data_IF_165107073545
#
_entry.id   IF_165107073545
#
_cell.length_a   1.000
_cell.length_b   1.000
_cell.length_c   1.000
_cell.angle_alpha   90.00
_cell.angle_beta   90.00
_cell.angle_gamma   90.00
#
_symmetry.space_group_name_H-M   'P 1'
#
loop_
_entity.id
_entity.type
_entity.pdbx_description
1 polymer ?
#
# COMPACT_ATOMS: atom_id res chain seq x y z
N UNK A 1 11.84 6.49 -30.70
CA UNK A 1 11.83 6.53 -29.42
C UNK A 1 12.80 5.64 -28.13
N UNK A 2 12.99 6.51 -27.17
CA UNK A 2 14.21 6.30 -25.52
C UNK A 2 13.01 5.46 -25.00
N UNK A 3 13.82 4.19 -25.12
CA UNK A 3 12.97 2.77 -24.05
C UNK A 3 12.38 3.35 -22.82
N UNK A 4 12.38 4.25 -22.17
CA UNK A 4 11.29 4.98 -21.30
C UNK A 4 10.47 5.59 -21.57
N UNK A 5 10.19 5.72 -23.12
CA UNK A 5 9.11 6.61 -23.50
C UNK A 5 8.30 5.45 -23.61
N UNK A 6 8.54 5.02 -24.92
CA UNK A 6 7.94 3.80 -25.07
C UNK A 6 7.25 2.97 -24.05
N UNK A 7 7.91 2.38 -22.93
CA UNK A 7 7.08 1.65 -21.71
C UNK A 7 6.51 2.66 -20.68
N UNK A 8 6.65 3.91 -20.96
CA UNK A 8 5.44 5.05 -20.93
C UNK A 8 4.50 5.13 -21.42
N UNK A 9 4.17 4.95 -22.63
CA UNK A 9 2.99 4.99 -23.70
C UNK A 9 2.41 3.68 -23.62
N UNK A 10 3.21 2.81 -23.39
CA UNK A 10 2.43 0.80 -23.47
C UNK A 10 1.77 0.90 -21.99
N UNK A 11 2.15 1.95 -21.48
CA UNK A 11 1.34 1.60 -19.96
C UNK A 11 0.48 2.24 -19.86
N UNK A 12 0.39 3.80 -20.47
CA UNK A 12 -0.79 4.94 -20.70
C UNK A 12 -1.67 3.84 -21.73
N UNK A 13 -1.21 3.55 -22.83
CA UNK A 13 -2.46 2.38 -23.84
C UNK A 13 -3.29 1.43 -22.77
N UNK A 14 -2.47 0.63 -22.08
CA UNK A 14 -2.81 -0.29 -21.21
C UNK A 14 -4.06 0.37 -20.12
N UNK A 15 -3.46 2.01 -19.71
CA UNK A 15 -4.07 2.24 -18.35
C UNK A 15 -5.60 2.64 -19.41
N UNK A 16 -5.08 3.68 -20.26
CA UNK A 16 -6.48 4.12 -21.18
C UNK A 16 -7.77 3.19 -21.67
N UNK A 17 -7.25 1.64 -21.80
CA UNK A 17 -7.77 0.44 -22.53
C UNK A 17 -8.66 -0.23 -21.33
N UNK A 18 -7.81 -0.30 -20.17
CA UNK A 18 -8.54 -1.15 -18.95
C UNK A 18 -9.65 -0.56 -18.84
N UNK A 19 -9.42 1.22 -18.35
CA UNK A 19 -10.40 2.23 -17.92
C UNK A 19 -11.72 2.09 -19.14
N UNK A 20 -11.21 2.29 -20.16
CA UNK A 20 -12.28 2.16 -21.30
C UNK A 20 -13.12 0.95 -21.33
N UNK A 21 -12.91 -0.39 -21.14
CA UNK A 21 -13.32 -1.50 -21.03
C UNK A 21 -14.16 -1.67 -19.73
N UNK A 22 -13.54 -1.02 -18.68
CA UNK A 22 -14.78 -1.04 -17.35
C UNK A 22 -15.69 0.36 -17.41
N UNK A 23 -15.73 0.75 -17.77
CA UNK A 23 -17.17 1.74 -18.00
C UNK A 23 -17.60 1.40 -19.17
N UNK A 24 -17.15 1.30 -20.83
CA UNK A 24 -17.82 0.49 -21.56
C UNK A 24 -17.89 -0.88 -22.00
N UNK A 25 -17.37 -1.75 -21.21
CA UNK A 25 -17.48 -2.66 -21.20
C UNK A 25 -17.04 -3.69 -22.90
N UNK A 26 -16.50 -2.81 -23.46
CA UNK A 26 -15.47 -3.02 -25.02
C UNK A 26 -14.84 -3.97 -24.78
N UNK A 27 -15.03 -5.21 -25.58
CA UNK A 27 -14.47 -5.79 -25.97
C UNK A 27 -12.72 -6.12 -26.79
N UNK A 28 -12.95 -4.82 -27.57
CA UNK A 28 -11.84 -3.85 -28.20
C UNK A 28 -10.72 -3.16 -27.39
N UNK A 29 -11.26 -3.10 -26.27
CA UNK A 29 -10.43 -1.56 -25.34
C UNK A 29 -10.08 -3.22 -24.47
N UNK A 30 -10.36 -4.33 -24.29
CA UNK A 30 -9.63 -5.68 -23.59
C UNK A 30 -8.25 -6.01 -24.33
N UNK A 31 -8.64 -6.32 -25.40
CA UNK A 31 -7.41 -6.52 -26.83
C UNK A 31 -6.53 -6.24 -26.59
N UNK A 32 -6.77 -4.73 -26.55
CA UNK A 32 -5.72 -3.24 -26.73
C UNK A 32 -4.93 -3.47 -25.76
N UNK A 33 -5.54 -3.34 -24.34
CA UNK A 33 -5.17 -3.57 -23.21
C UNK A 33 -4.03 -4.82 -22.47
N UNK A 34 -4.32 -6.22 -23.23
CA UNK A 34 -3.59 -7.25 -23.39
C UNK A 34 -2.16 -6.95 -24.25
N UNK A 35 -2.41 -6.68 -25.76
CA UNK A 35 -1.61 -6.43 -26.62
C UNK A 35 -0.50 -5.44 -26.30
N UNK A 36 -0.93 -4.53 -25.22
CA UNK A 36 -0.08 -3.68 -24.73
C UNK A 36 0.87 -3.47 -23.57
N UNK A 37 -0.07 -4.52 -23.29
CA UNK A 37 0.63 -5.06 -21.22
C UNK A 37 1.58 -6.30 -22.15
N UNK A 38 1.47 -6.83 -22.80
CA UNK A 38 2.33 -8.10 -23.45
C UNK A 38 3.60 -7.19 -24.11
N UNK A 39 3.17 -6.50 -24.94
CA UNK A 39 4.21 -5.70 -25.43
C UNK A 39 5.47 -4.32 -24.52
N UNK A 40 4.74 -4.04 -23.33
CA UNK A 40 4.85 -3.39 -21.99
C UNK A 40 6.01 -4.47 -21.55
N UNK A 41 5.25 -5.70 -21.13
CA UNK A 41 6.66 -6.75 -20.33
C UNK A 41 7.66 -7.66 -21.35
N UNK A 42 7.42 -7.34 -22.69
CA UNK A 42 8.73 -7.60 -23.91
C UNK A 42 9.48 -6.73 -23.19
N UNK A 43 9.12 -5.50 -23.24
CA UNK A 43 9.81 -4.02 -23.39
C UNK A 43 10.72 -4.04 -21.85
N UNK A 44 10.69 -4.82 -20.89
CA UNK A 44 11.16 -4.88 -19.03
C UNK A 44 12.41 -4.85 -19.21
N UNK A 45 13.29 -4.53 -18.77
CA UNK A 45 14.86 -4.97 -18.73
C UNK A 45 15.59 -4.31 -16.86
N UNK A 46 15.94 -5.30 -16.52
CA UNK A 46 16.75 -5.14 -15.34
C UNK A 46 15.54 -5.33 -13.74
N UNK A 47 14.21 -6.46 -14.30
CA UNK A 47 13.82 -6.74 -13.47
C UNK A 47 14.40 -7.39 -12.20
N UNK A 48 14.01 -6.86 -11.10
CA UNK A 48 13.89 -8.02 -9.52
C UNK A 48 14.06 -9.30 -9.95
N UNK A 49 14.89 -9.96 -9.18
CA UNK A 49 14.53 -11.51 -8.81
C UNK A 49 13.32 -11.87 -8.67
N UNK A 50 12.52 -11.08 -7.76
CA UNK A 50 11.65 -11.32 -7.12
C UNK A 50 10.41 -11.30 -8.44
N UNK A 51 9.94 -10.51 -9.34
CA UNK A 51 9.48 -10.00 -10.48
C UNK A 51 9.63 -11.23 -11.51
N UNK A 52 10.73 -11.70 -11.71
CA UNK A 52 11.54 -12.81 -12.68
C UNK A 52 10.60 -13.65 -12.16
N UNK A 53 11.10 -14.26 -10.85
CA UNK A 53 10.04 -15.73 -10.27
C UNK A 53 8.88 -15.71 -10.96
N UNK A 54 7.99 -14.60 -10.01
CA UNK A 54 6.76 -14.28 -10.25
C UNK A 54 6.06 -14.57 -11.75
N UNK A 55 7.25 -14.27 -12.97
CA UNK A 55 6.57 -14.02 -14.28
C UNK A 55 7.07 -15.41 -14.54
N UNK A 56 8.22 -16.10 -14.50
CA UNK A 56 8.33 -17.77 -14.70
C UNK A 56 7.21 -18.39 -13.81
N UNK A 57 7.10 -18.47 -13.07
CA UNK A 57 5.23 -19.20 -12.11
C UNK A 57 4.25 -18.90 -12.83
N UNK A 58 4.00 -17.79 -13.39
CA UNK A 58 2.49 -17.55 -14.25
C UNK A 58 2.90 -18.14 -15.27
N UNK A 59 3.75 -18.09 -15.90
CA UNK A 59 3.96 -18.51 -17.11
C UNK A 59 3.81 -20.05 -17.50
N UNK A 60 4.72 -20.46 -16.34
CA UNK A 60 4.56 -22.12 -16.05
C UNK A 60 2.99 -22.87 -15.82
N UNK A 61 2.01 -21.68 -14.53
CA UNK A 61 1.04 -22.39 -14.23
C UNK A 61 -0.09 -22.07 -15.50
N UNK A 62 0.21 -21.02 -16.52
CA UNK A 62 -0.46 -20.66 -17.53
C UNK A 62 -0.06 -22.39 -18.24
N UNK A 63 0.56 -22.55 -18.66
CA UNK A 63 0.65 -23.81 -19.40
C UNK A 63 0.38 -24.44 -18.82
N UNK A 64 0.38 -25.13 -17.43
CA UNK A 64 -0.98 -26.34 -16.73
C UNK A 64 -2.12 -25.95 -17.24
N UNK A 65 -2.41 -25.14 -17.01
CA UNK A 65 -4.28 -24.32 -17.52
C UNK A 65 -4.25 -24.68 -18.39
N UNK A 66 -3.53 -24.49 -19.61
CA UNK A 66 -3.62 -24.81 -20.93
C UNK A 66 -3.57 -26.66 -21.38
N UNK A 67 -3.11 -27.21 -20.26
CA UNK A 67 -2.85 -28.41 -20.49
C UNK A 67 -4.62 -29.32 -19.67
N UNK A 68 -5.00 -29.08 -17.98
CA UNK A 68 -5.72 -29.15 -17.66
C UNK A 68 -6.92 -28.99 -17.45
N UNK A 69 -7.27 -27.47 -17.55
CA UNK A 69 -8.35 -26.45 -17.81
C UNK A 69 -9.60 -26.74 -18.76
N UNK A 70 -10.54 -26.86 -18.77
CA UNK A 70 -11.65 -27.51 -20.31
C UNK A 70 -11.94 -25.59 -20.59
N UNK A 71 -11.93 -24.82 -20.45
CA UNK A 71 -11.28 -23.16 -21.06
C UNK A 71 -10.30 -22.24 -20.62
N UNK A 72 -9.66 -22.87 -21.02
CA UNK A 72 -8.40 -22.37 -20.63
C UNK A 72 -7.88 -20.96 -21.09
N UNK A 73 -8.23 -20.28 -22.37
CA UNK A 73 -8.64 -19.13 -22.94
C UNK A 73 -8.96 -18.15 -21.75
N UNK A 74 -10.62 -18.57 -21.81
CA UNK A 74 -11.09 -17.93 -20.63
C UNK A 74 -10.59 -17.17 -19.97
N UNK A 75 -9.88 -18.58 -18.97
CA UNK A 75 -9.26 -18.06 -17.62
C UNK A 75 -8.04 -17.60 -17.36
N UNK A 76 -7.29 -17.76 -18.63
CA UNK A 76 -5.79 -16.65 -18.76
C UNK A 76 -6.36 -15.39 -19.34
N UNK A 77 -7.41 -15.24 -19.77
CA UNK A 77 -8.25 -13.72 -20.57
C UNK A 77 -8.18 -13.05 -19.25
N UNK A 78 -8.86 -13.74 -18.23
CA UNK A 78 -9.66 -13.27 -17.15
C UNK A 78 -8.18 -13.13 -15.60
N UNK A 79 -7.36 -13.71 -16.47
CA UNK A 79 -6.10 -13.74 -15.15
C UNK A 79 -5.16 -12.49 -16.12
N UNK A 80 -5.32 -12.11 -16.74
CA UNK A 80 -4.27 -11.34 -18.11
C UNK A 80 -5.57 -9.50 -17.43
N UNK A 81 -6.65 -9.63 -17.50
CA UNK A 81 -7.82 -8.64 -17.46
C UNK A 81 -7.18 -8.32 -15.81
N UNK A 82 -7.20 -9.62 -14.85
CA UNK A 82 -6.38 -8.64 -13.34
C UNK A 82 -5.07 -8.55 -13.50
N UNK A 83 -4.18 -8.58 -14.14
CA UNK A 83 -2.73 -7.88 -14.17
C UNK A 83 -2.73 -6.45 -14.63
N UNK A 84 -3.89 -5.91 -15.90
CA UNK A 84 -3.93 -5.14 -16.35
C UNK A 84 -4.51 -4.23 -15.68
N UNK A 85 -5.31 -4.56 -14.32
CA UNK A 85 -6.08 -3.75 -13.64
C UNK A 85 -5.02 -3.17 -12.42
N UNK A 86 -4.36 -4.22 -11.69
CA UNK A 86 -3.40 -3.63 -10.98
C UNK A 86 -2.54 -3.11 -11.16
N UNK A 87 -2.08 -3.16 -12.57
CA UNK A 87 -1.05 -2.48 -13.54
C UNK A 87 -1.80 -0.72 -13.52
N UNK A 88 -2.87 -0.68 -13.80
CA UNK A 88 -3.79 0.35 -14.24
C UNK A 88 -3.70 1.10 -12.83
N UNK A 89 -4.06 0.29 -11.47
CA UNK A 89 -4.05 0.67 -10.33
C UNK A 89 -3.13 1.75 -9.34
N UNK A 90 -1.89 0.65 -10.03
CA UNK A 90 -0.59 1.28 -9.63
C UNK A 90 -0.04 2.85 -10.34
N UNK A 91 -0.37 2.51 -11.81
CA UNK A 91 -0.35 4.04 -12.44
C UNK A 91 -1.15 4.74 -12.03
N UNK A 92 -2.65 4.82 -11.72
CA UNK A 92 -3.40 5.65 -11.21
C UNK A 92 -2.99 6.10 -9.98
N UNK A 93 -2.83 5.10 -8.49
CA UNK A 93 -2.13 6.08 -7.81
C UNK A 93 -0.50 6.66 -7.57
N UNK A 94 -0.10 6.44 -8.03
CA UNK A 94 1.39 7.36 -8.83
C UNK A 94 1.17 8.39 -9.34
N UNK A 95 0.18 8.65 -9.74
CA UNK A 95 0.15 10.22 -10.54
C UNK A 95 -0.63 11.03 -9.34
N UNK A 96 -1.22 11.14 -7.95
CA UNK A 96 -1.35 11.56 -7.13
C UNK A 96 0.58 12.24 -6.59
N UNK A 97 1.67 11.14 -6.72
CA UNK A 97 2.88 11.85 -6.43
C UNK A 97 3.07 12.71 -6.88
N UNK A 98 2.92 13.49 -8.16
CA UNK A 98 3.23 14.50 -9.10
C UNK A 98 2.79 16.12 -8.20
N UNK A 99 1.59 16.06 -8.14
CA UNK A 99 1.05 17.25 -7.32
C UNK A 99 1.49 17.42 -5.83
N UNK A 100 2.31 15.92 -5.51
CA UNK A 100 2.18 16.28 -3.82
C UNK A 100 3.79 16.24 -4.01
N UNK A 101 4.43 16.37 -4.56
CA UNK A 101 6.22 16.18 -4.30
C UNK A 101 6.01 17.92 -5.10
N UNK A 102 5.35 18.81 -5.17
CA UNK A 102 5.61 20.13 -5.64
C UNK A 102 5.10 21.19 -4.71
N UNK A 103 4.12 20.20 -4.12
CA UNK A 103 2.97 20.88 -3.04
C UNK A 103 3.92 21.83 -1.71
N UNK A 104 3.91 23.18 -1.76
CA UNK A 104 4.43 23.68 -0.47
C UNK A 104 3.88 23.30 0.64
N UNK A 105 2.08 22.64 1.18
CA UNK A 105 1.37 22.46 1.69
C UNK A 105 2.39 20.85 2.46
N UNK A 106 2.24 20.40 1.68
CA UNK A 106 3.56 18.83 1.95
C UNK A 106 4.29 19.41 2.63
N UNK A 107 5.24 20.11 2.02
CA UNK A 107 6.71 20.89 2.84
C UNK A 107 6.51 20.92 4.09
N UNK A 108 5.13 21.98 4.33
CA UNK A 108 5.01 22.65 5.45
C UNK A 108 4.45 21.84 6.42
N UNK A 109 3.74 20.62 6.16
CA UNK A 109 3.36 19.53 7.23
C UNK A 109 4.24 18.93 7.90
N UNK A 110 5.08 18.40 6.59
CA UNK A 110 6.37 17.80 7.12
C UNK A 110 7.28 18.65 8.31
N UNK A 111 7.90 19.98 7.84
CA UNK A 111 8.38 20.90 9.05
C UNK A 111 7.51 20.61 10.67
N UNK A 112 6.50 20.86 10.39
CA UNK A 112 5.14 21.11 11.18
C UNK A 112 5.03 20.13 12.32
N UNK A 113 5.60 18.68 11.51
CA UNK A 113 5.12 17.27 12.29
C UNK A 113 7.04 16.62 13.09
N UNK A 114 7.79 17.36 12.58
CA UNK A 114 8.67 16.92 13.25
C UNK A 114 9.12 17.94 14.36
N UNK A 115 9.04 19.08 14.60
CA UNK A 115 8.88 20.27 15.33
C UNK A 115 8.41 20.45 16.30
N UNK A 116 7.35 19.09 16.66
CA UNK A 116 6.04 18.80 17.72
C UNK A 116 7.47 18.61 19.09
N UNK A 117 6.63 18.75 20.20
CA UNK A 117 7.54 18.10 20.91
C UNK A 117 7.06 16.62 21.59
N UNK A 118 7.81 16.71 22.12
CA UNK A 118 8.40 15.21 22.23
C UNK A 118 7.33 14.29 22.70
N UNK A 119 6.02 14.59 23.33
CA UNK A 119 5.13 13.96 23.81
C UNK A 119 3.99 13.73 22.46
N UNK A 120 3.99 14.57 21.88
CA UNK A 120 3.17 14.74 20.76
C UNK A 120 3.76 14.22 19.30
N UNK A 121 4.88 14.26 19.25
CA UNK A 121 5.82 13.73 17.94
C UNK A 121 5.33 12.24 17.56
N UNK A 122 5.82 11.34 18.61
CA UNK A 122 5.10 10.21 18.27
C UNK A 122 3.64 10.00 17.17
N UNK A 123 2.20 10.94 18.46
CA UNK A 123 1.44 10.38 16.94
C UNK A 123 1.45 11.32 16.11
N UNK A 124 1.90 12.48 16.20
CA UNK A 124 1.97 13.36 14.83
C UNK A 124 2.25 12.80 14.22
N UNK A 125 3.75 12.17 14.08
CA UNK A 125 4.55 11.43 13.10
C UNK A 125 3.84 10.14 12.87
N UNK A 126 3.09 9.52 13.54
CA UNK A 126 2.80 8.16 12.73
C UNK A 126 1.53 8.06 12.32
N UNK A 127 0.61 9.44 12.76
CA UNK A 127 -0.87 9.36 12.18
C UNK A 127 -0.29 9.89 11.07
N UNK A 128 0.71 11.26 10.76
CA UNK A 128 0.75 11.91 9.76
C UNK A 128 1.19 10.98 8.39
N UNK A 129 2.79 10.08 9.23
CA UNK A 129 3.30 9.69 8.13
C UNK A 129 2.08 8.08 7.60
N UNK A 130 1.07 7.46 8.07
CA UNK A 130 -0.04 7.19 7.54
C UNK A 130 -0.78 7.50 6.44
N UNK A 131 -1.04 9.27 7.10
CA UNK A 131 -1.99 9.63 6.22
C UNK A 131 -0.98 10.37 4.55
N UNK A 132 0.21 10.45 4.63
CA UNK A 132 0.94 10.62 3.63
C UNK A 132 1.33 9.81 2.92
N UNK A 133 1.25 8.69 3.45
CA UNK A 133 1.79 6.88 2.93
C UNK A 133 0.21 6.71 2.11
N UNK A 134 -1.06 7.61 2.04
CA UNK A 134 -2.30 7.19 1.04
C UNK A 134 -1.27 7.37 0.06
N UNK A 135 -0.95 8.85 0.15
CA UNK A 135 -1.06 9.94 -1.47
C UNK A 135 0.80 9.27 -2.05
N UNK A 136 1.99 9.28 -1.08
CA UNK A 136 3.29 9.22 -1.17
C UNK A 136 3.17 7.55 -1.25
N UNK A 137 3.12 6.79 -1.04
CA UNK A 137 3.39 5.34 -0.59
C UNK A 137 4.55 5.36 -0.20
N UNK A 138 5.78 4.37 -0.68
CA UNK A 138 6.33 4.45 -0.36
C UNK A 138 7.59 5.88 -0.26
N UNK A 139 7.22 6.76 -1.09
CA UNK A 139 7.48 7.95 -0.81
C UNK A 139 7.85 9.03 0.02
N UNK A 140 7.08 8.65 0.86
CA UNK A 140 7.03 9.28 2.62
C UNK A 140 7.66 8.91 3.14
N UNK A 141 8.43 7.35 3.26
CA UNK A 141 9.31 6.98 3.77
C UNK A 141 10.94 7.61 3.54
N UNK A 142 11.26 8.20 2.46
CA UNK A 142 11.94 8.90 1.66
C UNK A 142 11.84 10.39 2.33
N UNK A 143 10.93 11.03 2.22
CA UNK A 143 10.54 12.49 2.33
C UNK A 143 11.16 12.61 3.85
N UNK A 144 10.07 11.60 4.57
CA UNK A 144 9.82 12.32 5.91
C UNK A 144 11.55 11.52 6.55
N UNK A 145 12.32 10.53 6.51
CA UNK A 145 13.33 10.07 6.91
C UNK A 145 14.72 10.96 6.70
N UNK A 146 14.88 11.31 5.56
CA UNK A 146 15.42 12.58 4.88
C UNK A 146 15.39 13.99 5.73
N UNK A 147 14.07 14.15 6.14
CA UNK A 147 13.82 15.44 6.82
C UNK A 147 13.78 15.72 8.17
N UNK A 148 13.96 14.09 9.09
CA UNK A 148 14.47 13.49 10.05
C UNK A 148 15.86 14.21 10.44
N UNK A 149 16.48 13.03 9.16
CA UNK A 149 18.21 13.39 9.49
C UNK A 149 18.72 14.70 9.34
N UNK A 150 18.20 15.39 8.47
CA UNK A 150 18.27 17.05 8.33
C UNK A 150 17.90 17.79 9.75
N UNK A 151 17.02 17.44 10.64
CA UNK A 151 16.05 18.23 11.65
C UNK A 151 17.10 18.01 12.93
N UNK A 152 17.07 16.33 13.07
CA UNK A 152 17.76 15.83 14.06
C UNK A 152 19.29 16.70 14.33
N UNK A 153 19.48 17.67 14.78
CA UNK A 153 20.93 17.88 14.86
C UNK A 153 21.58 17.71 16.23
N UNK A 154 22.90 17.95 16.56
CA UNK A 154 23.67 18.14 18.33
C UNK A 154 22.80 19.24 18.93
N UNK A 155 23.32 20.52 18.32
CA UNK A 155 22.28 21.44 18.56
C UNK A 155 21.81 21.16 19.47
N UNK A 156 20.27 20.62 18.63
CA UNK A 156 18.73 20.27 19.19
C UNK A 156 18.70 19.14 20.30
N UNK A 157 20.23 18.28 20.40
CA UNK A 157 20.27 17.18 21.31
C UNK A 157 21.01 18.11 22.51
N UNK A 158 21.17 19.17 22.55
CA UNK A 158 21.81 19.65 23.96
C UNK A 158 23.48 19.33 24.27
N UNK A 159 23.58 18.96 22.76
CA UNK A 159 25.65 18.65 22.50
C UNK A 159 25.60 16.99 23.07
N UNK A 160 24.23 16.38 23.58
CA UNK A 160 24.25 14.37 23.87
C UNK A 160 23.83 14.21 22.55
N UNK A 161 25.15 13.18 22.27
CA UNK A 161 25.12 12.34 21.17
C UNK A 161 23.88 10.97 21.60
N UNK A 162 23.89 10.74 22.62
CA UNK A 162 23.06 9.23 23.06
C UNK A 162 21.62 9.90 22.44
N UNK A 163 21.05 11.23 23.25
CA UNK A 163 19.88 11.78 23.03
C UNK A 163 19.51 11.71 21.86
N UNK A 164 20.55 12.41 20.80
CA UNK A 164 20.40 12.46 19.08
C UNK A 164 19.92 11.10 18.53
N UNK A 165 20.37 10.53 18.73
CA UNK A 165 20.36 8.53 18.13
C UNK A 165 19.25 7.90 18.96
N UNK A 166 18.83 8.17 20.17
CA UNK A 166 17.33 8.01 20.72
C UNK A 166 15.99 8.85 19.98
N UNK A 167 16.53 10.26 19.96
CA UNK A 167 15.36 10.63 19.33
C UNK A 167 15.21 9.93 17.41
N UNK A 168 16.22 10.03 16.88
CA UNK A 168 16.74 9.78 15.64
C UNK A 168 15.64 8.66 15.50
N UNK A 169 16.11 7.01 16.43
CA UNK A 169 15.56 6.15 16.52
C UNK A 169 13.65 6.03 16.84
N UNK A 170 13.27 6.85 17.57
CA UNK A 170 12.02 6.83 18.50
C UNK A 170 11.25 7.83 16.91
N UNK A 171 12.12 8.83 16.12
CA UNK A 171 11.54 9.35 14.73
C UNK A 171 11.16 7.99 14.16
N UNK A 172 12.21 7.71 13.31
CA UNK A 172 12.35 6.51 12.38
C UNK A 172 11.02 5.58 12.78
N UNK A 173 11.01 4.98 13.73
CA UNK A 173 10.28 3.96 14.38
C UNK A 173 8.50 4.48 14.25
N UNK A 174 8.63 5.91 15.01
CA UNK A 174 7.28 6.19 14.18
C UNK A 174 6.60 6.36 13.00
N UNK A 175 7.58 6.82 12.32
CA UNK A 175 7.71 7.17 10.56
C UNK A 175 7.11 5.86 10.26
N UNK A 176 8.01 4.39 10.46
CA UNK A 176 7.95 3.12 9.75
C UNK A 176 6.45 3.04 10.28
N UNK A 177 6.01 2.74 11.85
CA UNK A 177 4.86 2.36 12.45
C UNK A 177 3.45 3.03 11.70
N UNK A 178 3.38 4.51 11.80
CA UNK A 178 2.51 5.08 10.86
C UNK A 178 2.89 4.27 8.91
N UNK A 179 3.52 4.65 8.50
CA UNK A 179 4.00 4.48 7.09
C UNK A 179 3.00 2.71 7.09
N UNK A 180 3.31 2.31 8.20
CA UNK A 180 2.74 0.52 7.97
C UNK A 180 1.08 0.27 8.11
N UNK A 181 0.95 1.34 8.50
CA UNK A 181 -0.59 1.60 8.84
C UNK A 181 -1.59 2.06 7.38
N UNK A 182 -1.14 2.29 6.43
CA UNK A 182 -1.41 2.92 5.49
C UNK A 182 -2.31 1.64 4.48
N UNK A 183 -2.16 0.23 4.65
CA UNK A 183 -2.75 -0.65 4.38
C UNK A 183 -4.35 -0.83 4.87
N UNK A 184 -4.64 -0.37 6.36
CA UNK A 184 -5.76 -0.70 6.98
C UNK A 184 -6.43 0.75 6.55
N UNK A 185 -5.76 1.69 7.11
CA UNK A 185 -6.54 3.12 7.33
C UNK A 185 -7.00 3.65 5.83
N UNK A 186 -6.39 3.39 4.40
CA UNK A 186 -6.55 3.99 3.11
C UNK A 186 -7.70 3.01 2.53
N UNK A 187 -8.69 3.89 2.29
CA UNK A 187 -10.32 3.23 1.40
C UNK A 187 -9.34 2.65 -0.55
N UNK A 188 -8.68 3.75 -0.61
CA UNK A 188 -8.09 3.95 -1.67
C UNK A 188 -6.93 2.78 -2.09
N UNK A 189 -5.72 2.53 -0.70
CA UNK A 189 -5.04 1.85 -0.53
C UNK A 189 -4.66 1.06 -1.44
N UNK A 190 -2.98 0.13 -2.18
CA UNK A 190 -3.21 -1.16 -2.86
C UNK A 190 -3.83 -2.19 -1.46
N UNK A 191 -3.57 -2.08 -0.57
CA UNK A 191 -3.95 -3.42 0.57
C UNK A 191 -5.70 -3.62 -0.29
N UNK A 192 -6.28 -2.58 0.30
CA UNK A 192 -8.00 -2.13 0.27
C UNK A 192 -8.16 -2.97 -1.71
N UNK A 193 -7.84 -2.22 -2.43
CA UNK A 193 -7.64 -2.73 -3.79
C UNK A 193 -7.85 -3.90 -3.81
N UNK A 194 -6.96 -4.81 -3.44
CA UNK A 194 -6.87 -6.44 -3.55
C UNK A 194 -7.93 -6.57 -3.20
N UNK A 195 -8.13 -6.47 -1.94
CA UNK A 195 -8.82 -6.99 -1.10
C UNK A 195 -10.48 -6.94 -1.50
N UNK A 196 -11.18 -5.86 -2.02
CA UNK A 196 -12.10 -5.15 -2.57
C UNK A 196 -12.41 -5.47 -3.87
N UNK A 197 -11.52 -6.03 -4.87
CA UNK A 197 -11.38 -7.00 -6.34
C UNK A 197 -11.58 -8.31 -6.34
N UNK A 198 -11.10 -9.00 -5.31
CA UNK A 198 -11.08 -10.10 -5.28
C UNK A 198 -12.15 -11.00 -4.58
N UNK A 199 -12.90 -10.23 -3.51
CA UNK A 199 -14.17 -10.70 -2.57
C UNK A 199 -15.27 -10.04 -3.35
N UNK A 200 -16.35 -10.45 -4.10
CA UNK A 200 -17.14 -10.49 -4.74
C UNK A 200 -18.40 -10.28 -3.55
N UNK A 201 -19.21 -8.92 -3.74
CA UNK A 201 -20.23 -8.40 -2.77
C UNK A 201 -19.18 -7.18 -1.35
N UNK A 202 -18.24 -7.48 -1.48
CA UNK A 202 -17.59 -7.07 0.06
C UNK A 202 -17.67 -5.20 -0.41
N UNK A 203 -18.15 -4.64 0.65
CA UNK A 203 -17.87 -3.28 0.83
C UNK A 203 -16.87 -2.42 1.55
N UNK A 204 -16.52 -1.70 0.75
CA UNK A 204 -14.78 -0.83 2.33
C UNK A 204 -16.23 -0.43 3.38
N UNK A 205 -17.11 -0.16 3.59
CA UNK A 205 -18.04 0.65 4.59
C UNK A 205 -18.13 -0.57 5.51
N UNK A 206 -18.12 -2.52 5.35
CA UNK A 206 -18.03 -3.84 5.62
C UNK A 206 -16.60 -3.58 6.42
N UNK A 207 -15.57 -3.54 6.06
CA UNK A 207 -14.42 -3.78 6.07
C UNK A 207 -13.71 -2.30 7.33
N UNK A 208 -14.16 -1.07 7.26
CA UNK A 208 -14.06 -0.08 7.37
C UNK A 208 -13.80 -0.24 8.92
N UNK A 209 -14.90 -0.59 10.24
CA UNK A 209 -14.78 -0.60 11.48
C UNK A 209 -13.76 -1.57 12.07
N UNK A 210 -14.07 -2.63 11.31
CA UNK A 210 -12.35 -3.93 11.21
C UNK A 210 -11.26 -3.00 10.86
N UNK A 211 -11.13 -2.91 10.08
CA UNK A 211 -9.40 -1.87 9.53
C UNK A 211 -9.19 -0.72 10.51
N UNK A 212 -9.77 0.37 10.73
CA UNK A 212 -9.44 1.04 11.71
C UNK A 212 -9.55 0.68 12.88
N UNK A 213 -10.51 -0.36 13.65
CA UNK A 213 -10.29 -0.69 15.21
C UNK A 213 -9.21 -1.18 15.17
N UNK A 214 -8.31 -2.47 13.96
CA UNK A 214 -6.80 -2.89 13.60
C UNK A 214 -5.60 -1.88 13.94
N UNK A 215 -6.00 -0.83 13.10
CA UNK A 215 -5.15 0.82 12.75
C UNK A 215 -5.20 0.86 14.16
N UNK A 216 -6.20 1.27 14.95
CA UNK A 216 -5.97 2.43 16.06
C UNK A 216 -5.62 1.26 17.32
N UNK A 217 -5.64 -0.28 17.69
CA UNK A 217 -4.94 -0.69 18.58
C UNK A 217 -3.22 -0.66 17.95
N UNK A 218 -3.20 -1.28 16.87
CA UNK A 218 -1.34 -1.18 16.32
C UNK A 218 -0.79 0.30 16.79
N UNK A 219 -1.95 1.43 16.52
CA UNK A 219 -1.01 2.75 16.79
C UNK A 219 -0.97 2.85 18.42
N UNK A 220 -2.19 2.64 19.21
CA UNK A 220 -1.95 2.53 20.53
C UNK A 220 -0.98 1.93 21.08
N UNK A 221 -0.83 0.41 20.98
CA UNK A 221 0.24 -0.44 21.08
C UNK A 221 1.69 0.19 21.19
N UNK A 222 1.95 0.76 19.80
CA UNK A 222 2.57 1.14 18.92
C UNK A 222 3.29 2.74 19.64
N UNK A 223 2.63 3.37 20.28
CA UNK A 223 2.32 4.69 21.02
C UNK A 223 2.65 4.12 22.55
N UNK A 224 1.94 3.63 23.29
CA UNK A 224 2.56 2.85 25.07
C UNK A 224 4.15 2.33 24.81
N UNK A 225 4.93 1.96 23.45
CA UNK A 225 5.70 1.51 23.84
C UNK A 225 6.99 2.57 23.29
N UNK A 226 6.37 3.47 22.52
CA UNK A 226 7.58 4.61 22.14
C UNK A 226 7.32 5.78 24.26
N UNK A 227 6.30 5.60 24.54
CA UNK A 227 6.07 6.49 26.19
C UNK A 227 7.00 5.32 26.94
N UNK A 228 7.16 4.16 26.81
CA UNK A 228 7.81 3.49 27.80
C UNK A 228 8.95 3.36 27.65
N UNK A 229 9.37 3.54 26.15
CA UNK A 229 11.53 3.96 26.02
C UNK A 229 11.61 4.82 25.60
N UNK A 230 10.85 6.03 25.83
CA UNK A 230 11.53 7.64 25.87
C UNK A 230 12.27 7.82 26.92
N UNK A 231 13.67 8.76 26.38
CA UNK A 231 13.89 9.21 27.54
C UNK A 231 13.18 10.37 28.15
N UNK A 232 13.20 10.38 29.13
CA UNK A 232 12.96 10.93 30.49
C UNK A 232 13.57 12.32 30.37
N UNK A 233 14.09 12.86 29.34
CA UNK A 233 14.29 14.31 29.59
C UNK A 233 13.16 15.95 30.09
N UNK A 234 13.63 16.34 31.25
CA UNK A 234 12.76 17.65 30.96
C UNK A 234 13.36 18.51 30.03
N UNK A 235 12.34 18.62 29.79
CA UNK A 235 12.46 20.05 28.67
C UNK A 235 12.64 21.36 29.36
N UNK A 236 13.67 21.92 29.53
CA UNK A 236 13.81 22.83 30.29
C UNK A 236 13.87 24.33 29.44
N UNK A 237 13.11 23.94 28.22
CA UNK A 237 13.26 25.14 27.03
C UNK A 237 11.55 25.03 26.66
N UNK A 238 10.79 25.98 26.38
CA UNK A 238 9.68 26.24 25.76
C UNK A 238 9.89 26.50 24.67
N UNK A 239 9.94 25.42 23.82
CA UNK A 239 9.64 25.59 22.18
C UNK A 239 8.02 26.44 21.83
N UNK A 240 8.17 27.29 20.63
CA UNK A 240 7.16 27.59 20.51
C UNK A 240 6.64 26.24 19.48
N UNK A 241 5.16 25.89 19.54
CA UNK A 241 4.28 24.70 19.18
C UNK A 241 4.18 25.56 18.10
N UNK A 242 4.41 24.67 16.95
CA UNK A 242 4.41 25.18 15.43
C UNK A 242 3.01 24.40 15.63
N UNK A 243 1.66 25.58 14.89
CA UNK A 243 0.74 25.22 14.85
C UNK A 243 0.56 24.53 14.11
N UNK A 244 -0.83 23.47 14.24
CA UNK A 244 -1.29 22.20 13.48
C UNK A 244 -2.24 22.75 11.67
N UNK A 245 -1.72 23.97 11.35
CA UNK A 245 -2.79 24.43 10.85
C UNK A 245 -2.92 23.89 9.24
N UNK A 246 -1.05 23.54 8.84
CA UNK A 246 -0.72 22.85 7.65
C UNK A 246 -1.34 21.41 7.75
N UNK A 247 -1.41 20.93 8.78
CA UNK A 247 -1.95 19.20 8.59
C UNK A 247 -3.31 19.29 8.83
N UNK A 248 -4.20 20.12 9.62
CA UNK A 248 -5.70 20.39 9.23
C UNK A 248 -5.84 20.57 8.08
N UNK A 249 -5.28 21.18 7.04
CA UNK A 249 -5.60 21.78 5.71
C UNK A 249 -5.05 20.60 4.46
N UNK A 250 -4.34 19.69 5.18
CA UNK A 250 -3.72 18.56 4.45
C UNK A 250 -4.83 17.28 4.54
N UNK A 251 -5.43 16.92 5.70
CA UNK A 251 -6.64 16.26 5.85
C UNK A 251 -7.97 16.49 5.07
N UNK A 252 -7.63 18.38 5.47
CA UNK A 252 -8.99 18.53 4.37
C UNK A 252 -8.97 17.99 2.79
N UNK A 253 -7.82 18.42 2.35
CA UNK A 253 -7.17 17.76 1.31
C UNK A 253 -7.13 16.13 0.62
N UNK A 254 -7.10 15.68 1.77
CA UNK A 254 -7.27 13.95 1.74
C UNK A 254 -8.70 13.95 1.66
N UNK A 255 -9.37 14.37 2.66
CA UNK A 255 -10.79 13.98 2.85
C UNK A 255 -11.76 14.25 1.84
N UNK A 256 -11.33 15.61 1.04
CA UNK A 256 -11.77 15.93 -0.18
C UNK A 256 -11.29 15.35 -1.54
N UNK A 257 -10.35 14.50 -1.66
CA UNK A 257 -10.21 13.22 -2.64
C UNK A 257 -10.48 12.02 -2.41
N UNK A 258 -10.94 11.95 -0.87
CA UNK A 258 -11.68 10.48 -0.67
C UNK A 258 -13.05 10.75 -1.13
N UNK A 259 -14.00 11.63 -0.52
CA UNK A 259 -15.47 12.29 -1.25
C UNK A 259 -14.90 12.38 -2.67
N UNK A 260 -14.11 12.76 -3.14
CA UNK A 260 -13.94 12.61 -4.86
C UNK A 260 -14.65 11.20 -5.74
N UNK A 261 -14.26 10.16 -4.76
CA UNK A 261 -13.62 9.37 -5.07
C UNK A 261 -15.19 8.72 -4.65
N UNK A 262 -15.52 8.64 -3.63
CA UNK A 262 -16.58 7.89 -3.30
C UNK A 262 -17.88 8.96 -4.27
N UNK A 263 -18.21 9.92 -4.39
CA UNK A 263 -18.86 10.76 -4.97
C UNK A 263 -18.83 9.66 -6.55
N UNK A 264 -18.05 9.32 -7.34
CA UNK A 264 -17.80 8.54 -8.70
C UNK A 264 -17.84 7.30 -8.23
N UNK A 265 -17.87 6.54 -7.67
CA UNK A 265 -18.01 5.19 -7.05
C UNK A 265 -19.63 5.60 -6.69
N UNK A 266 -20.49 6.48 -5.93
CA UNK A 266 -22.34 6.28 -6.22
C UNK A 266 -22.75 6.92 -7.09
N UNK A 267 -22.29 8.27 -7.73
CA UNK A 267 -22.89 8.02 -8.99
C UNK A 267 -23.03 7.76 -10.52
N UNK A 268 -22.23 7.08 -10.36
CA UNK A 268 -21.24 5.94 -11.66
C UNK A 268 -21.84 4.14 -11.28
N UNK A 269 -22.29 4.33 -9.77
CA UNK A 269 -22.60 2.66 -9.64
C UNK A 269 -21.41 1.58 -10.04
N UNK A 270 -20.34 2.70 -9.86
CA UNK A 270 -18.82 1.81 -10.21
C UNK A 270 -18.77 1.05 -8.28
N UNK A 271 -17.51 -0.55 -8.66
CA UNK A 271 -17.25 -0.80 -7.32
C UNK A 271 -16.07 0.26 -6.96
N UNK A 272 -15.81 0.53 -5.75
CA UNK A 272 -14.87 1.38 -5.17
C UNK A 272 -13.26 1.05 -6.05
N UNK A 273 -13.02 0.28 -5.74
CA UNK A 273 -11.46 0.16 -6.57
C UNK A 273 -11.61 1.02 -8.09
N UNK A 274 -12.39 0.47 -8.63
CA UNK A 274 -12.62 1.09 -10.44
C UNK A 274 -13.04 2.36 -10.33
N UNK A 275 -13.87 3.11 -9.09
CA UNK A 275 -14.14 4.49 -8.78
C UNK A 275 -12.23 5.24 -8.38
N UNK A 276 -11.54 4.46 -7.69
CA UNK A 276 -10.84 5.02 -7.53
C UNK A 276 -9.05 5.04 -8.57
N UNK A 277 -9.43 4.41 -10.19
CA UNK A 277 -9.04 4.46 -11.18
C UNK A 277 -9.23 5.82 -11.61
N UNK A 278 -10.43 6.39 -11.97
CA UNK A 278 -10.63 7.13 -12.42
C UNK A 278 -10.44 8.58 -11.74
N UNK A 279 -10.78 8.61 -9.97
CA UNK A 279 -10.67 9.48 -9.57
C UNK A 279 -8.97 9.76 -8.84
N UNK A 280 -8.03 9.11 -8.61
CA UNK A 280 -7.25 9.40 -7.93
C UNK A 280 -6.42 10.21 -9.49
N UNK A 281 -6.38 9.88 -10.80
CA UNK A 281 -6.32 10.77 -12.10
C UNK A 281 -6.48 12.08 -12.16
N UNK A 282 -8.11 12.09 -11.82
CA UNK A 282 -8.53 13.44 -11.88
C UNK A 282 -8.37 13.79 -11.05
N UNK A 283 -7.94 13.45 -9.95
CA UNK A 283 -7.68 14.58 -8.29
C UNK A 283 -6.53 14.83 -8.66
N UNK A 284 -5.47 14.04 -9.04
CA UNK A 284 -3.90 14.82 -9.24
C UNK A 284 -4.18 15.71 -10.31
N UNK A 285 -5.14 15.47 -11.48
CA UNK A 285 -4.90 16.71 -12.31
C UNK A 285 -5.89 17.99 -11.89
N UNK A 286 -6.77 17.92 -11.05
CA UNK A 286 -7.22 19.16 -10.06
C UNK A 286 -6.41 19.70 -9.18
N UNK A 287 -6.11 19.19 -8.25
CA UNK A 287 -4.64 19.32 -7.73
C UNK A 287 -3.88 20.10 -8.05
N UNK A 288 -3.41 19.81 -9.66
CA UNK A 288 -1.80 20.34 -10.48
C UNK A 288 -3.23 21.58 -10.73
N UNK A 289 -4.14 21.56 -11.34
CA UNK A 289 -4.83 22.62 -11.76
C UNK A 289 -4.91 23.81 -10.91
N UNK A 290 -5.04 23.43 -9.69
CA UNK A 290 -5.60 24.24 -8.05
C UNK A 290 -4.04 25.37 -7.93
N UNK A 291 -2.83 24.43 -8.20
CA UNK A 291 -1.33 24.90 -8.34
C UNK A 291 -0.71 25.57 -8.37
N UNK A 292 -1.68 25.22 -10.30
CA UNK A 292 -1.23 25.93 -11.28
C UNK A 292 -2.08 27.51 -11.93
N UNK A 293 -3.08 27.87 -10.70
CA UNK A 293 -4.30 28.82 -11.36
C UNK A 293 -3.74 30.07 -11.60
N UNK A 294 -2.38 30.36 -11.06
CA UNK A 294 -1.84 31.93 -11.43
C UNK A 294 -1.15 31.93 -12.71
N UNK A 295 -1.22 30.86 -13.67
CA UNK A 295 -0.13 30.97 -14.57
C UNK A 295 -1.44 30.77 -15.93
N UNK A 296 -2.51 31.27 -15.82
CA UNK A 296 -3.72 31.47 -17.00
C UNK A 296 -4.70 30.03 -17.16
N UNK A 297 -5.61 30.64 -17.72
CA UNK A 297 -6.72 29.39 -18.25
C UNK A 297 -6.58 27.82 -16.75
N UNK A 298 -7.10 28.94 -15.73
CA UNK A 298 -7.50 27.95 -14.32
C UNK A 298 -6.14 26.83 -14.27
N UNK A 299 -5.11 27.31 -14.70
CA UNK A 299 -3.79 26.25 -15.22
C UNK A 299 -4.04 24.96 -15.73
N UNK A 300 -4.93 25.03 -16.40
CA UNK A 300 -5.32 23.24 -17.08
C UNK A 300 -4.21 23.11 -18.25
N UNK A 301 -3.56 24.06 -18.88
CA UNK A 301 -2.12 23.88 -19.75
C UNK A 301 -1.04 22.88 -18.90
N UNK A 302 -0.87 23.95 -17.64
CA UNK A 302 -0.01 23.70 -16.49
C UNK A 302 0.30 22.21 -16.45
N UNK A 303 -1.02 22.02 -15.70
CA UNK A 303 -1.13 20.44 -15.69
C UNK A 303 -1.34 19.16 -16.35
N UNK A 304 -1.96 19.72 -17.80
CA UNK A 304 -1.46 18.87 -18.57
C UNK A 304 -0.20 18.29 -19.14
N UNK A 305 0.45 19.45 -19.93
CA UNK A 305 2.34 19.22 -19.43
C UNK A 305 2.75 18.69 -18.42
N UNK A 306 2.06 19.39 -17.09
CA UNK A 306 3.13 18.23 -16.05
C UNK A 306 2.92 16.78 -16.24
N UNK A 307 1.58 17.05 -16.01
CA UNK A 307 1.35 14.99 -16.04
C UNK A 307 2.33 14.51 -17.39
N UNK A 308 1.77 14.87 -18.88
CA UNK A 308 2.24 14.29 -20.01
C UNK A 308 3.88 14.37 -19.25
N UNK A 309 5.01 14.53 -19.42
CA UNK A 309 6.34 15.03 -18.69
C UNK A 309 6.70 14.16 -17.35
N UNK A 310 5.56 14.13 -16.50
CA UNK A 310 6.10 13.77 -15.18
C UNK A 310 5.48 12.12 -15.54
N UNK A 311 4.88 11.63 -16.38
CA UNK A 311 4.24 10.01 -16.50
C UNK A 311 5.39 8.69 -16.86
N UNK A 312 6.38 9.51 -17.63
CA UNK A 312 7.46 8.70 -17.96
C UNK A 312 8.17 8.54 -16.34
N UNK A 313 8.87 9.55 -15.66
CA UNK A 313 9.27 9.92 -14.73
C UNK A 313 8.69 8.88 -13.45
N UNK A 314 7.61 8.14 -13.21
CA UNK A 314 6.87 7.61 -12.74
C UNK A 314 6.94 6.55 -12.92
N UNK A 315 6.64 5.78 -13.63
CA UNK A 315 6.67 4.61 -14.45
C UNK A 315 7.54 4.03 -14.72
N UNK A 316 9.08 4.51 -15.34
CA UNK A 316 10.21 3.77 -15.42
C UNK A 316 10.58 2.95 -13.87
N UNK A 317 10.79 3.87 -12.42
CA UNK A 317 11.35 2.85 -11.52
C UNK A 317 9.97 2.19 -10.74
N UNK A 318 8.82 2.56 -11.48
CA UNK A 318 7.56 1.75 -10.63
C UNK A 318 7.62 0.01 -11.44
N UNK A 319 8.38 -0.15 -12.27
CA UNK A 319 8.35 -1.23 -12.67
C UNK A 319 8.08 -2.55 -12.38
N UNK A 320 9.03 -3.11 -11.26
CA UNK A 320 9.06 -4.07 -10.64
C UNK A 320 8.09 -4.10 -9.45
N UNK A 321 7.42 -2.61 -9.45
CA UNK A 321 6.02 -2.65 -8.49
C UNK A 321 4.79 -3.49 -9.39
N UNK A 322 4.33 -2.67 -10.50
CA UNK A 322 4.12 -3.08 -11.27
C UNK A 322 3.81 -4.65 -11.64
N UNK A 323 4.97 -5.09 -12.28
CA UNK A 323 4.96 -6.70 -12.59
C UNK A 323 4.74 -7.30 -11.27
N UNK A 324 5.49 -7.05 -10.05
CA UNK A 324 5.30 -8.13 -8.67
C UNK A 324 3.42 -7.93 -8.31
N UNK A 325 3.08 -7.11 -8.53
CA UNK A 325 1.31 -6.68 -8.42
C UNK A 325 0.46 -7.44 -9.05
N UNK A 326 0.71 -6.99 -10.52
CA UNK A 326 -0.03 -7.56 -11.92
C UNK A 326 0.40 -9.00 -11.75
N UNK A 327 1.38 -9.64 -11.51
CA UNK A 327 1.73 -11.26 -11.31
C UNK A 327 1.06 -12.10 -10.32
N UNK A 328 0.78 -10.81 -8.99
CA UNK A 328 0.12 -12.20 -8.17
C UNK A 328 -1.31 -11.79 -8.04
N UNK A 329 -1.96 -10.47 -8.91
CA UNK A 329 -3.31 -11.09 -9.33
C UNK A 329 -3.66 -11.70 -9.99
N UNK A 330 -2.99 -12.05 -11.27
CA UNK A 330 -2.74 -13.09 -12.06
C UNK A 330 -2.17 -14.21 -11.40
N UNK A 331 -1.15 -14.93 -10.98
CA UNK A 331 -1.01 -16.10 -10.02
C UNK A 331 -2.67 -16.42 -9.25
N UNK A 332 -2.94 -15.48 -8.39
CA UNK A 332 -4.21 -15.22 -7.49
C UNK A 332 -5.44 -15.73 -8.48
N UNK A 333 -5.35 -15.61 -9.15
CA UNK A 333 -6.85 -16.27 -10.26
C UNK A 333 -6.91 -17.57 -10.74
N UNK A 334 -5.24 -17.82 -11.66
CA UNK A 334 -4.58 -18.95 -12.24
C UNK A 334 -5.04 -20.00 -11.25
N UNK A 335 -4.26 -20.27 -10.04
CA UNK A 335 -4.48 -20.70 -8.57
C UNK A 335 -5.52 -21.32 -8.52
N UNK A 336 -6.78 -20.14 -8.47
CA UNK A 336 -8.17 -20.26 -8.17
C UNK A 336 -8.95 -21.07 -9.27
N UNK A 337 -8.54 -21.36 -10.49
CA UNK A 337 -9.19 -21.52 -11.23
C UNK A 337 -8.58 -23.68 -11.35
N UNK A 338 -7.23 -22.95 -11.34
CA UNK A 338 -6.85 -24.53 -11.42
C UNK A 338 -6.79 -25.71 -9.96
N UNK A 339 -7.15 -25.09 -8.76
CA UNK A 339 -7.43 -25.69 -7.67
C UNK A 339 -9.00 -26.40 -7.55
N UNK A 340 -9.18 -27.65 -7.31
CA UNK A 340 -10.44 -28.19 -7.00
C UNK A 340 -10.40 -28.23 -5.37
N UNK A 341 -11.59 -26.98 -5.64
CA UNK A 341 -11.94 -26.32 -3.85
C UNK A 341 -11.98 -27.78 -3.26
N UNK A 342 -12.59 -29.19 -3.37
CA UNK A 342 -12.84 -29.90 -3.11
C UNK A 342 -12.06 -30.78 -2.27
N UNK A 343 -10.72 -31.38 -3.32
CA UNK A 343 -9.93 -31.73 -3.26
C UNK A 343 -8.64 -30.68 -2.23
N UNK A 344 -9.02 -29.60 -2.32
CA UNK A 344 -8.03 -28.14 -1.31
C UNK A 344 -8.38 -28.47 0.11
N UNK A 345 -9.80 -28.60 0.11
CA UNK A 345 -10.72 -28.33 1.75
C UNK A 345 -10.60 -29.57 2.42
N UNK A 346 -10.47 -30.87 1.77
CA UNK A 346 -9.86 -31.89 2.42
C UNK A 346 -8.49 -31.64 2.84
N UNK A 347 -7.43 -31.33 2.12
CA UNK A 347 -5.85 -31.25 2.75
C UNK A 347 -6.22 -30.36 3.80
N UNK A 348 -6.93 -29.46 3.50
CA UNK A 348 -6.99 -28.42 4.55
C UNK A 348 -7.72 -28.27 5.25
N UNK A 349 -8.42 -29.22 5.85
CA UNK A 349 -9.36 -29.47 6.66
C UNK A 349 -9.31 -29.21 8.12
N UNK A 350 -8.18 -29.17 8.74
CA UNK A 350 -7.72 -28.64 9.77
C UNK A 350 -7.93 -27.11 10.04
N UNK A 351 -7.76 -26.73 9.30
CA UNK A 351 -8.28 -24.55 8.82
C UNK A 351 -9.68 -24.83 9.15
N UNK A 352 -10.74 -25.57 8.82
CA UNK A 352 -12.35 -25.65 8.96
C UNK A 352 -12.42 -25.89 10.70
N UNK A 353 -12.05 -26.67 10.99
CA UNK A 353 -11.74 -27.13 12.85
C UNK A 353 -11.23 -25.62 13.44
N UNK A 354 -10.47 -24.73 12.88
CA UNK A 354 -9.77 -23.53 13.80
C UNK A 354 -11.13 -22.32 13.39
N UNK A 355 -11.98 -22.11 12.59
CA UNK A 355 -12.73 -21.45 12.68
C UNK A 355 -12.43 -20.21 12.36
N UNK A 356 -12.75 -19.44 13.09
CA UNK A 356 -12.08 -17.87 13.18
C UNK A 356 -10.43 -18.09 13.30
N UNK A 357 -10.00 -18.54 13.90
CA UNK A 357 -8.09 -18.94 14.01
C UNK A 357 -7.91 -18.99 12.78
N UNK A 358 -8.43 -19.49 11.99
CA UNK A 358 -7.85 -19.17 10.36
C UNK A 358 -7.58 -18.00 9.86
N UNK A 359 -8.09 -17.09 10.41
CA UNK A 359 -7.83 -15.46 9.96
C UNK A 359 -6.67 -15.27 10.51
N UNK A 360 -6.27 -15.37 12.09
CA UNK A 360 -5.26 -15.77 12.90
C UNK A 360 -4.03 -15.92 12.25
N UNK A 361 -4.23 -18.20 11.80
CA UNK A 361 -2.88 -18.38 10.79
C UNK A 361 -3.07 -17.84 8.88
N UNK A 362 -3.79 -16.78 8.72
CA UNK A 362 -3.70 -16.14 7.80
C UNK A 362 -2.80 -15.00 7.50
N UNK A 363 -3.04 -14.06 8.76
CA UNK A 363 -2.46 -13.15 9.35
C UNK A 363 -0.71 -13.46 9.46
N UNK A 364 -0.48 -14.30 9.97
CA UNK A 364 0.65 -14.87 10.85
C UNK A 364 1.27 -15.40 9.57
N UNK A 365 0.93 -16.17 8.76
CA UNK A 365 1.39 -16.79 7.16
C UNK A 365 1.74 -15.99 6.78
N UNK A 366 0.90 -14.38 6.25
CA UNK A 366 1.33 -12.97 5.53
C UNK A 366 2.81 -12.65 6.09
N UNK A 367 2.74 -12.65 7.31
CA UNK A 367 3.97 -12.15 8.22
C UNK A 367 5.21 -12.82 8.41
N UNK A 368 4.99 -13.96 8.02
CA UNK A 368 6.18 -15.44 8.12
C UNK A 368 6.77 -15.19 6.58
N UNK A 369 5.83 -15.23 5.85
CA UNK A 369 6.51 -15.30 3.86
C UNK A 369 7.22 -14.20 3.96
N UNK A 370 6.96 -12.82 4.50
CA UNK A 370 7.20 -11.59 4.21
C UNK A 370 9.03 -11.99 4.61
N UNK A 371 9.46 -12.41 5.89
CA UNK A 371 10.79 -12.42 6.59
C UNK A 371 11.58 -13.26 5.73
N UNK A 372 11.13 -14.46 5.02
CA UNK A 372 12.02 -14.92 3.75
C UNK A 372 11.99 -14.03 2.49
N UNK A 373 11.51 -13.19 2.56
CA UNK A 373 11.66 -12.19 1.52
C UNK A 373 10.26 -12.65 0.38
N UNK A 374 9.72 -12.86 0.43
CA UNK A 374 7.95 -13.18 -0.20
C UNK A 374 7.79 -11.84 0.03
N UNK A 375 7.11 -11.00 -1.01
CA UNK A 375 6.18 -9.86 -1.00
C UNK A 375 4.92 -9.95 -0.38
N UNK A 376 4.38 -9.17 0.85
CA UNK A 376 2.99 -9.44 1.49
C UNK A 376 2.29 -9.28 0.25
N UNK A 377 1.93 -7.90 -0.34
CA UNK A 377 1.58 -7.83 -1.49
C UNK A 377 0.44 -9.93 -2.14
N UNK A 378 1.92 -10.18 -2.74
CA UNK A 378 1.70 -11.61 -3.16
C UNK A 378 1.24 -12.92 -2.25
N UNK A 379 1.44 -12.66 -1.06
CA UNK A 379 0.49 -13.31 -0.13
C UNK A 379 -0.73 -13.23 0.40
N UNK A 380 -0.58 -11.61 0.45
CA UNK A 380 -2.38 -11.40 -0.04
C UNK A 380 -3.33 -11.94 -0.58
N UNK A 381 -2.59 -11.35 -1.94
CA UNK A 381 -3.31 -11.27 -3.31
C UNK A 381 -3.49 -13.04 -3.56
N UNK A 382 -2.74 -13.82 -3.12
CA UNK A 382 -3.07 -15.48 -3.43
C UNK A 382 -4.03 -16.03 -2.47
N UNK A 383 -3.54 -15.52 -0.82
CA UNK A 383 -4.94 -15.85 -0.10
C UNK A 383 -6.09 -15.16 -0.22
N UNK A 384 -6.03 -14.19 -0.41
CA UNK A 384 -7.46 -14.07 -0.46
C UNK A 384 -8.04 -14.35 -1.72
N UNK A 385 -7.72 -14.77 -3.07
CA UNK A 385 -8.08 -15.83 -4.37
C UNK A 385 -8.26 -17.46 -3.54
N UNK A 386 -7.86 -17.81 -2.48
CA UNK A 386 -7.80 -19.16 -2.45
C UNK A 386 -9.14 -19.87 -1.18
N UNK A 387 -8.45 -18.69 -0.17
CA UNK A 387 -9.33 -18.97 1.05
C UNK A 387 -10.74 -18.82 1.01
N UNK A 388 -11.35 -17.87 0.77
CA UNK A 388 -12.84 -17.41 0.65
C UNK A 388 -13.75 -19.19 -0.05
N UNK A 389 -13.00 -19.60 -0.93
CA UNK A 389 -13.79 -20.81 -1.87
C UNK A 389 -13.52 -22.09 -0.81
N UNK A 390 -12.73 -22.13 0.40
CA UNK A 390 -12.61 -23.24 1.37
C UNK A 390 -13.98 -23.08 2.09
N UNK A 391 -15.13 -22.24 2.29
CA UNK A 391 -16.31 -22.09 2.73
C UNK A 391 -15.82 -22.09 4.17
N UNK A 392 -15.56 -22.11 4.99
CA UNK A 392 -15.03 -22.00 6.61
C UNK A 392 -15.86 -21.74 7.37
N UNK A 393 -16.46 -22.50 7.79
CA UNK A 393 -17.38 -21.86 9.17
C UNK A 393 -17.14 -20.95 10.19
N UNK A 394 -17.59 -19.45 10.07
CA UNK A 394 -17.17 -18.41 11.32
C UNK A 394 -16.24 -17.73 10.56
N UNK A 395 -15.39 -17.54 9.26
CA UNK A 395 -14.89 -17.01 8.68
C UNK A 395 -15.22 -16.15 7.54
N UNK A 396 -16.16 -15.49 8.14
CA UNK A 396 -16.70 -14.06 7.16
C UNK A 396 -15.54 -13.38 6.66
N UNK A 397 -15.40 -12.93 4.92
CA UNK A 397 -15.16 -12.44 4.44
C UNK A 397 -14.41 -10.78 4.72
N UNK A 398 -15.35 -9.75 5.74
CA UNK A 398 -14.44 -9.04 6.61
C UNK A 398 -13.30 -9.29 7.32
N UNK A 399 -13.53 -10.56 8.14
CA UNK A 399 -12.48 -10.78 9.36
C UNK A 399 -11.52 -11.40 8.06
N UNK A 400 -11.50 -12.25 7.23
CA UNK A 400 -10.25 -12.58 6.27
C UNK A 400 -9.43 -11.83 6.08
N UNK A 401 -10.16 -10.49 5.09
CA UNK A 401 -9.50 -9.26 4.48
C UNK A 401 -8.78 -8.76 5.51
N UNK A 402 -9.47 -8.02 6.78
CA UNK A 402 -8.75 -7.17 7.89
C UNK A 402 -7.70 -7.89 8.42
N UNK A 403 -7.43 -9.92 8.51
CA UNK A 403 -6.63 -10.30 9.43
C UNK A 403 -5.01 -10.45 7.96
N UNK A 404 -5.40 -10.20 6.55
CA UNK A 404 -4.36 -10.19 5.29
C UNK A 404 -4.04 -8.84 5.39
N UNK A 405 -4.56 -7.89 5.69
CA UNK A 405 -3.96 -6.30 5.95
C UNK A 405 -3.16 -6.43 7.14
N UNK A 406 -3.75 -7.05 8.28
CA UNK A 406 -3.01 -6.94 9.67
C UNK A 406 -1.81 -7.43 9.12
N UNK A 407 -1.37 -8.86 8.45
CA UNK A 407 -0.38 -9.50 8.07
C UNK A 407 0.86 -8.81 7.43
N UNK A 408 -0.05 -8.12 6.73
CA UNK A 408 1.04 -6.98 5.59
C UNK A 408 1.51 -5.91 6.28
N UNK A 409 0.66 -5.38 7.38
CA UNK A 409 1.17 -4.18 8.38
C UNK A 409 1.91 -4.37 9.07
N UNK A 410 2.28 -5.81 10.12
CA UNK A 410 3.03 -6.69 10.70
C UNK A 410 4.12 -7.09 9.75
N UNK A 411 3.68 -7.33 8.31
CA UNK A 411 5.45 -7.61 7.61
C UNK A 411 6.15 -6.26 7.02
N UNK A 412 5.23 -4.87 6.80
CA UNK A 412 5.81 -3.93 6.53
C UNK A 412 6.88 -3.51 7.77
N UNK A 413 6.33 -4.02 9.36
CA UNK A 413 7.48 -3.28 10.66
C UNK A 413 7.87 -4.54 11.22
N UNK A 414 8.29 -5.48 10.63
CA UNK A 414 9.03 -6.15 10.79
C UNK A 414 10.48 -7.24 10.13
N UNK A 415 9.67 -7.70 8.83
CA UNK A 415 10.41 -8.46 7.52
C UNK A 415 11.49 -7.29 7.57
N UNK A 416 13.00 -7.82 7.43
CA UNK A 416 14.04 -7.27 6.99
C UNK A 416 14.24 -7.10 5.86
N UNK A 417 13.50 -7.35 4.31
CA UNK A 417 13.24 -7.87 3.69
C UNK A 417 12.44 -6.55 2.62
N UNK A 418 11.81 -6.00 3.70
CA UNK A 418 11.02 -5.40 2.99
C UNK A 418 11.56 -3.50 2.98
N UNK A 419 10.93 -2.98 1.24
CA UNK A 419 11.77 -1.17 0.97
C UNK A 419 11.46 -0.75 2.08
N UNK A 420 10.16 -0.34 2.77
CA UNK A 420 10.39 -0.04 4.27
C UNK A 420 11.28 0.08 5.37
N UNK A 421 11.71 -1.16 5.51
CA UNK A 421 12.89 -1.38 6.18
C UNK A 421 14.57 -1.68 5.49
N UNK A 422 14.72 -1.73 4.56
CA UNK A 422 15.71 -0.85 4.18
C UNK A 422 15.84 0.30 3.01
N UNK A 423 14.55 1.15 3.63
CA UNK A 423 14.96 2.72 3.11
C UNK A 423 15.67 3.20 4.63
N UNK A 424 14.66 2.82 5.26
CA UNK A 424 15.22 3.07 6.82
C UNK A 424 16.73 2.82 7.30
N UNK A 425 16.50 1.73 7.03
CA UNK A 425 18.14 1.42 7.23
C UNK A 425 19.42 1.80 6.56
N UNK A 426 19.14 2.32 5.25
CA UNK A 426 19.83 2.91 4.39
C UNK A 426 20.07 4.45 5.57
N UNK A 427 19.14 5.00 5.70
CA UNK A 427 18.99 6.50 6.20
C UNK A 427 19.50 6.76 7.63
N UNK A 428 19.58 5.25 8.68
CA UNK A 428 20.12 4.95 9.97
C UNK A 428 21.32 4.44 10.01
N UNK A 429 21.75 3.81 8.74
CA UNK A 429 22.81 2.98 8.79
C UNK A 429 23.28 1.52 9.35
N UNK A 430 21.71 1.33 10.06
CA UNK A 430 21.55 0.53 10.60
C UNK A 430 20.98 -0.82 10.05
N UNK A 431 21.56 -2.20 10.42
CA UNK A 431 20.72 -3.18 9.64
C UNK A 431 19.34 -3.46 9.71
N UNK A 432 18.94 -3.69 8.66
CA UNK A 432 17.42 -4.01 8.98
C UNK A 432 16.79 -5.13 10.00
N UNK A 433 17.60 -6.41 10.26
CA UNK A 433 17.28 -7.03 11.16
C UNK A 433 17.66 -6.52 12.50
N UNK A 434 18.28 -5.43 12.59
CA UNK A 434 17.98 -5.26 14.12
C UNK A 434 17.16 -4.14 13.90
N UNK A 435 16.57 -3.44 13.16
CA UNK A 435 15.76 -2.50 13.21
C UNK A 435 14.03 -3.10 13.42
N UNK A 436 14.16 -4.23 12.68
CA UNK A 436 12.87 -5.40 12.77
C UNK A 436 13.14 -5.66 13.96
N UNK A 437 13.67 -6.60 14.53
CA UNK A 437 13.64 -7.72 15.77
C UNK A 437 14.28 -6.63 16.99
N UNK A 438 15.51 -5.90 16.79
CA UNK A 438 15.72 -5.61 18.39
C UNK A 438 14.89 -3.71 18.49
N UNK A 439 15.12 -2.78 17.05
CA UNK A 439 13.79 -1.70 17.50
C UNK A 439 12.95 -2.00 17.52
N UNK A 440 12.04 -2.63 17.08
CA UNK A 440 10.95 -2.84 17.16
C UNK A 440 10.10 -4.70 17.55
N UNK A 441 10.81 -4.91 18.45
CA UNK A 441 10.78 -6.22 18.81
C UNK A 441 9.73 -6.42 19.65
N UNK A 442 9.90 -5.59 21.05
CA UNK A 442 8.81 -5.02 22.10
C UNK A 442 7.33 -4.88 21.44
N UNK A 443 7.40 -3.93 20.25
CA UNK A 443 6.18 -3.58 19.73
C UNK A 443 5.63 -4.70 18.93
N UNK A 444 6.01 -5.48 18.40
CA UNK A 444 5.63 -6.91 17.61
C UNK A 444 5.44 -8.07 18.84
N UNK A 445 5.95 -8.48 19.78
CA UNK A 445 6.02 -9.03 21.07
C UNK A 445 4.62 -8.84 21.23
N UNK A 446 3.99 -7.21 21.66
CA UNK A 446 3.12 -6.95 22.28
C UNK A 446 1.55 -7.04 21.53
N UNK A 447 2.01 -6.50 20.37
CA UNK A 447 0.97 -6.24 18.63
C UNK A 447 0.12 -7.80 18.15
N UNK A 448 1.46 -7.83 18.18
CA UNK A 448 0.72 -9.58 17.38
C UNK A 448 -0.13 -10.20 18.34
N UNK A 449 0.01 -11.08 19.52
CA UNK A 449 -0.78 -11.50 20.62
C UNK A 449 -1.92 -10.97 21.02
N UNK A 450 -2.06 -9.52 20.47
CA UNK A 450 -3.27 -8.82 21.07
C UNK A 450 -3.91 -8.77 19.72
N UNK A 451 -3.48 -8.63 18.41
CA UNK A 451 -4.42 -8.48 17.33
C UNK A 451 -4.93 -9.90 17.22
N UNK A 452 -4.33 -11.24 17.37
CA UNK A 452 -4.24 -12.21 17.31
C UNK A 452 -5.54 -13.03 18.42
N UNK A 453 -6.00 -11.79 19.73
CA UNK A 453 -6.64 -12.10 20.56
C UNK A 453 -7.84 -11.70 20.46
N UNK A 454 -7.79 -10.44 19.56
CA UNK A 454 -8.46 -9.68 18.87
C UNK A 454 -9.46 -10.62 17.68
N UNK A 455 -8.74 -10.92 17.26
CA UNK A 455 -9.72 -11.72 15.76
C UNK A 455 -10.73 -13.16 16.33
N UNK A 456 -9.65 -13.57 17.55
CA UNK A 456 -10.09 -14.70 18.20
C UNK A 456 -11.51 -14.39 18.73
N UNK A 457 -11.43 -13.26 19.63
CA UNK A 457 -12.96 -12.35 20.35
C UNK A 457 -13.93 -11.54 19.47
N UNK A 458 -13.38 -11.10 18.44
CA UNK A 458 -14.17 -10.56 17.59
C UNK A 458 -15.12 -11.60 16.70
N UNK A 459 -15.54 -12.53 17.57
CA UNK A 459 -17.27 -12.85 17.08
C UNK A 459 -18.35 -11.87 16.46
N UNK A 460 -18.01 -11.77 15.12
CA UNK A 460 -19.01 -10.80 14.56
C UNK A 460 -19.61 -11.73 13.30
#
# INVERSE_FOLDING_TARGET
MSGGRLRACLLLVVTLATLADLVFASLLAQWLAMLALGGYLLSLRGLSSMARILLVVAFMLSLVALWQHDEPLVLLHEAAGRFAFFATFLVALGLLRLPAYRSTLVKRCGHTMLLQPPSRRYPILSLGSALFGIILNIGVLNLFAAMIEKSNTLAAAQGRLWVQQARRRRMMLALLRGFALAPLVSPMGIGMAVVLSSMEGLRWIELAPYALGAALLLFLVGWGVDRLTGPRLQSSRQHDIPPLQPLVRFCLLLVSLVALIFSLAWVGGLRLPTAVLLGAPLGAFLWLCWQGRRHGLAGIPSAAVTMHRGLPRLVAPASNEIVVLGAAGYLGHICVGLVEGTALAERVGFLSALGAGTAVVAMLLVALLAQVGINPIVSVTLLVGILPTLGIEGLTPPILAVSLLVGWTLALMSSPMTVSMLILSRFTGVSSLRIGYRWNGLFLCLATPLLAAWFLIARF
#
